data_IF_707762872249
#
_entry.id   IF_707762872249
#
_cell.length_a   1.000
_cell.length_b   1.000
_cell.length_c   1.000
_cell.angle_alpha   90.00
_cell.angle_beta   90.00
_cell.angle_gamma   90.00
#
_symmetry.space_group_name_H-M   'P 1'
#
loop_
_entity.id
_entity.type
_entity.pdbx_description
1 polymer ?
#
# COMPACT_ATOMS: atom_id res chain seq x y z
N UNK A 1 -9.61 2.55 -49.94
CA UNK A 1 -10.13 2.80 -48.88
C UNK A 1 -9.23 2.69 -47.67
N UNK A 2 -8.42 3.66 -46.93
CA UNK A 2 -7.05 3.25 -46.51
C UNK A 2 -7.95 3.44 -44.71
N UNK A 3 -9.02 4.14 -44.12
CA UNK A 3 -9.33 4.34 -42.92
C UNK A 3 -9.63 3.20 -42.12
N UNK A 4 -9.89 1.83 -42.69
CA UNK A 4 -10.92 1.11 -41.51
C UNK A 4 -8.76 0.42 -40.96
N UNK A 5 -7.84 0.35 -41.59
CA UNK A 5 -6.70 -0.30 -40.91
C UNK A 5 -5.97 0.66 -40.11
N UNK A 6 -6.10 1.59 -40.38
CA UNK A 6 -5.23 2.77 -39.78
C UNK A 6 -5.95 2.99 -37.83
N UNK A 7 -7.48 3.05 -38.11
CA UNK A 7 -8.34 2.89 -37.06
C UNK A 7 -8.02 1.52 -35.96
N UNK A 8 -7.89 0.49 -36.57
CA UNK A 8 -7.54 -0.86 -35.82
C UNK A 8 -6.32 -0.82 -35.09
N UNK A 9 -4.87 -0.21 -35.89
CA UNK A 9 -3.83 -0.56 -35.26
C UNK A 9 -3.92 0.76 -34.31
N UNK A 10 -4.25 2.30 -34.41
CA UNK A 10 -4.78 2.90 -33.16
C UNK A 10 -5.28 2.51 -31.83
N UNK A 11 -6.18 1.69 -32.37
CA UNK A 11 -6.66 1.23 -31.15
C UNK A 11 -6.01 0.33 -30.19
N UNK A 12 -5.09 -0.80 -31.16
CA UNK A 12 -4.64 -1.73 -30.70
C UNK A 12 -3.93 -0.79 -29.59
N UNK A 13 -2.99 -0.33 -30.34
CA UNK A 13 -1.80 0.65 -29.69
C UNK A 13 -2.35 1.19 -28.16
N UNK A 14 -3.14 1.60 -28.71
CA UNK A 14 -4.38 2.36 -27.31
C UNK A 14 -4.15 1.56 -26.01
N UNK A 15 -4.89 0.40 -26.46
CA UNK A 15 -4.74 -0.98 -25.15
C UNK A 15 -3.72 -1.05 -24.85
N UNK A 16 -2.82 -1.28 -25.54
CA UNK A 16 -1.28 -1.99 -25.49
C UNK A 16 -1.14 -0.50 -24.04
N UNK A 17 -1.16 0.35 -24.20
CA UNK A 17 -0.84 1.66 -23.40
C UNK A 17 -1.59 1.45 -22.47
N UNK A 18 -2.51 1.37 -22.47
CA UNK A 18 -4.00 1.31 -21.13
C UNK A 18 -3.10 0.36 -19.99
N UNK A 19 -2.67 -1.02 -20.45
CA UNK A 19 -2.25 -2.33 -19.95
C UNK A 19 -1.25 -1.84 -19.33
N UNK A 20 -0.12 -1.49 -20.26
CA UNK A 20 0.98 -1.27 -19.56
C UNK A 20 0.98 0.01 -18.44
N UNK A 21 0.32 1.26 -18.61
CA UNK A 21 -0.14 2.14 -17.49
C UNK A 21 -0.54 1.73 -16.25
N UNK A 22 -1.92 0.79 -16.38
CA UNK A 22 -2.46 -0.24 -15.19
C UNK A 22 -1.17 -1.09 -14.67
N UNK A 23 -0.31 -1.96 -15.24
CA UNK A 23 0.62 -2.53 -14.63
C UNK A 23 1.51 -1.78 -13.78
N UNK A 24 2.14 -0.52 -14.90
CA UNK A 24 3.14 0.15 -13.67
C UNK A 24 2.66 1.06 -12.37
N UNK A 25 1.28 1.42 -12.38
CA UNK A 25 0.43 1.91 -11.36
C UNK A 25 0.21 0.90 -10.15
N UNK A 26 -0.53 -0.23 -10.69
CA UNK A 26 -0.03 -1.81 -9.99
C UNK A 26 0.78 -1.81 -9.21
N UNK A 27 2.14 -2.02 -10.29
CA UNK A 27 3.68 -2.18 -9.56
C UNK A 27 3.76 -1.45 -8.22
N UNK A 28 3.46 0.07 -9.02
CA UNK A 28 4.08 0.90 -7.48
C UNK A 28 2.95 0.88 -6.66
N UNK A 29 1.80 0.74 -6.43
CA UNK A 29 0.93 0.59 -5.36
C UNK A 29 1.28 -0.41 -4.60
N UNK A 30 2.07 -1.74 -5.32
CA UNK A 30 2.51 -2.76 -4.42
C UNK A 30 3.64 -2.79 -3.33
N UNK A 31 4.57 -2.28 -4.40
CA UNK A 31 6.57 -1.59 -3.83
C UNK A 31 5.86 -0.98 -2.71
N UNK A 32 4.81 0.22 -3.08
CA UNK A 32 4.53 1.06 -1.75
C UNK A 32 3.95 0.52 -0.70
N UNK A 33 2.86 -0.19 -0.94
CA UNK A 33 2.55 -1.05 0.44
C UNK A 33 3.64 -1.76 0.81
N UNK A 34 4.24 -2.15 0.50
CA UNK A 34 5.97 -3.44 0.32
C UNK A 34 6.30 -2.89 1.57
N UNK A 35 6.71 -1.24 1.22
CA UNK A 35 8.11 -0.51 2.04
C UNK A 35 7.16 -0.04 2.92
N UNK A 36 6.11 0.27 2.77
CA UNK A 36 5.33 1.15 4.26
C UNK A 36 5.10 -0.13 5.47
N UNK A 37 4.26 -1.52 4.84
CA UNK A 37 4.23 -2.23 5.98
C UNK A 37 5.60 -2.74 6.36
N UNK A 38 7.06 -2.83 5.87
CA UNK A 38 8.41 -3.01 6.65
C UNK A 38 8.75 -2.01 7.15
N UNK A 39 8.65 -0.15 7.32
CA UNK A 39 9.08 0.35 8.05
C UNK A 39 8.13 0.13 9.28
N UNK A 40 6.95 0.37 9.07
CA UNK A 40 5.96 0.55 10.10
C UNK A 40 6.02 -0.78 11.18
N UNK A 41 6.69 -2.14 10.37
CA UNK A 41 7.19 -3.29 11.15
C UNK A 41 8.65 -2.98 11.92
N UNK A 42 9.27 -2.20 11.52
CA UNK A 42 10.83 -2.10 12.00
C UNK A 42 10.57 -0.64 12.68
N UNK A 43 9.25 -0.29 12.42
CA UNK A 43 9.28 0.99 13.69
C UNK A 43 8.65 0.41 15.17
N UNK A 44 7.77 -0.43 14.92
CA UNK A 44 7.31 -0.76 16.33
C UNK A 44 8.02 -2.02 16.96
N UNK A 45 9.11 -2.64 16.27
CA UNK A 45 9.97 -3.52 16.74
C UNK A 45 10.76 -2.41 17.28
N UNK A 46 11.22 -1.65 17.41
CA UNK A 46 12.15 -0.23 17.56
C UNK A 46 12.18 0.25 18.78
N UNK A 47 10.45 0.43 18.93
CA UNK A 47 9.72 1.03 19.68
C UNK A 47 9.28 -0.02 21.18
N UNK A 48 8.48 -0.85 20.93
CA UNK A 48 8.02 -1.79 21.81
C UNK A 48 8.80 -2.70 22.07
N UNK A 49 9.91 -2.87 21.38
CA UNK A 49 11.07 -4.53 21.17
C UNK A 49 10.09 -6.10 20.43
N UNK A 50 8.74 -5.19 19.93
CA UNK A 50 8.20 -6.66 19.65
C UNK A 50 7.87 -6.68 18.04
N UNK A 51 8.08 -7.63 17.38
CA UNK A 51 7.70 -7.68 16.03
C UNK A 51 6.85 -8.50 15.87
N UNK A 52 5.04 -8.02 15.47
CA UNK A 52 4.27 -8.79 14.65
C UNK A 52 3.85 -8.63 13.09
N UNK A 53 4.98 -9.41 12.17
CA UNK A 53 4.73 -9.18 10.96
C UNK A 53 2.95 -9.41 10.79
N UNK A 54 2.50 -10.80 10.99
CA UNK A 54 1.25 -11.24 11.08
C UNK A 54 -0.31 -9.87 11.29
N UNK A 55 0.23 -9.37 11.95
CA UNK A 55 -0.87 -8.48 12.63
C UNK A 55 -0.41 -7.02 11.76
N UNK A 56 0.72 -6.42 11.55
CA UNK A 56 1.03 -5.78 10.76
C UNK A 56 0.52 -6.24 8.98
N UNK A 57 0.38 -7.00 8.89
CA UNK A 57 0.12 -7.72 7.36
C UNK A 57 -1.33 -7.68 7.13
N UNK A 58 -2.17 -7.36 8.56
CA UNK A 58 -3.15 -7.67 8.28
C UNK A 58 -3.76 -6.08 8.29
N UNK A 59 -3.17 -5.42 8.40
CA UNK A 59 -3.70 -4.04 8.56
C UNK A 59 -3.75 -2.75 6.91
N UNK A 60 -4.63 -2.49 6.84
CA UNK A 60 -5.36 -1.45 5.49
C UNK A 60 -4.16 -0.01 5.63
N UNK A 61 -4.25 -0.30 4.34
CA UNK A 61 -3.10 1.42 3.79
C UNK A 61 -3.40 2.20 5.01
N UNK A 62 -4.77 2.55 5.57
CA UNK A 62 -5.07 3.82 6.43
C UNK A 62 -4.25 3.68 8.09
N UNK A 63 -4.54 2.66 8.31
CA UNK A 63 -3.94 2.25 9.22
C UNK A 63 -2.09 2.48 9.29
N UNK A 64 -2.05 1.52 8.32
CA UNK A 64 -0.43 1.45 7.57
C UNK A 64 0.14 3.10 8.03
N UNK A 65 -0.73 4.07 7.51
CA UNK A 65 0.13 5.26 7.41
C UNK A 65 -0.31 6.11 8.63
N UNK A 66 -1.43 5.54 9.96
CA UNK A 66 -1.59 6.10 11.03
C UNK A 66 -0.83 5.88 12.45
N UNK A 67 -0.28 4.70 11.73
CA UNK A 67 0.93 3.72 13.01
C UNK A 67 1.86 5.05 13.10
N UNK A 68 2.74 5.40 12.32
CA UNK A 68 3.89 6.53 12.14
C UNK A 68 3.40 7.75 13.03
N UNK A 69 2.16 7.90 13.12
CA UNK A 69 1.51 8.85 14.05
C UNK A 69 1.20 8.73 15.87
N UNK A 70 0.86 7.58 15.73
CA UNK A 70 0.19 7.04 16.83
C UNK A 70 1.54 5.94 18.15
N UNK A 71 2.26 5.99 17.11
CA UNK A 71 3.37 5.21 17.67
C UNK A 71 4.13 6.23 18.85
N UNK A 72 3.96 7.26 18.33
CA UNK A 72 4.52 8.17 19.39
C UNK A 72 3.64 8.93 20.29
N UNK A 73 2.79 8.65 20.39
CA UNK A 73 1.28 9.36 21.20
C UNK A 73 1.12 7.90 22.31
N UNK A 74 1.40 6.96 21.73
CA UNK A 74 1.17 6.15 22.92
C UNK A 74 2.20 4.55 23.31
N UNK A 75 2.29 4.38 24.52
CA UNK A 75 3.56 4.34 24.95
C UNK A 75 3.19 2.36 25.08
N UNK A 76 2.21 2.05 25.48
CA UNK A 76 1.89 0.49 25.91
C UNK A 76 1.29 0.25 24.16
N UNK A 77 2.05 -0.99 24.25
CA UNK A 77 1.54 -1.94 22.67
C UNK A 77 0.47 -1.84 22.82
N UNK A 78 -0.42 -2.37 23.47
CA UNK A 78 -1.97 -2.93 23.36
C UNK A 78 -2.72 -1.91 22.97
N UNK A 79 -2.56 -0.83 23.94
CA UNK A 79 -3.47 0.57 23.48
C UNK A 79 -3.38 0.75 22.28
N UNK A 80 -2.04 0.96 21.97
CA UNK A 80 -1.62 1.37 20.29
C UNK A 80 -1.92 0.83 19.43
N UNK A 81 -2.03 -0.89 19.25
CA UNK A 81 -2.77 -1.50 18.73
C UNK A 81 -4.27 -1.52 18.39
N UNK A 82 -4.96 -1.49 19.94
CA UNK A 82 -6.20 -1.10 19.83
C UNK A 82 -6.63 0.34 18.90
N UNK A 83 -5.87 1.10 18.98
CA UNK A 83 -6.12 2.25 18.55
C UNK A 83 -5.95 2.42 16.97
N UNK A 84 -5.07 1.35 16.31
CA UNK A 84 -5.14 1.69 15.05
C UNK A 84 -6.25 0.60 14.01
N UNK A 85 -6.80 -0.74 15.65
CA UNK A 85 -7.98 -1.65 15.10
C UNK A 85 -8.71 -0.45 14.81
N UNK A 86 -9.16 0.48 15.81
CA UNK A 86 -10.24 1.50 16.01
C UNK A 86 -10.35 2.18 14.12
N UNK A 87 -9.64 2.64 13.82
CA UNK A 87 -9.51 3.58 12.50
C UNK A 87 -9.98 2.22 11.35
N UNK A 88 -11.03 2.81 10.66
CA UNK A 88 -11.74 2.41 10.03
C UNK A 88 -11.45 2.70 8.63
N UNK A 89 -12.04 2.15 7.62
CA UNK A 89 -11.78 3.01 6.22
C UNK A 89 -12.13 4.20 5.86
#
# INVERSE_FOLDING_TARGET
MYYKRDLNRAANESEKQEIYERGLAEGEIKGFAKGTLRENIDLIEARYGIRDEEWASSLNIKQLKEIKKIIFEEVVYEKFKQRIEEIHE
#
